data_IF_966344718234
#
_entry.id   IF_966344718234
#
_cell.length_a   1.000
_cell.length_b   1.000
_cell.length_c   1.000
_cell.angle_alpha   90.00
_cell.angle_beta   90.00
_cell.angle_gamma   90.00
#
_symmetry.space_group_name_H-M   'P 1'
#
loop_
_entity.id
_entity.type
_entity.pdbx_description
1 polymer ?
#
# COMPACT_ATOMS: atom_id res chain seq x y z
N UNK A 1 -17.19 2.89 5.89
CA UNK A 1 -15.79 3.45 5.18
C UNK A 1 -14.93 4.30 6.13
N UNK A 2 -13.84 4.05 6.42
CA UNK A 2 -12.78 4.58 6.69
C UNK A 2 -11.92 5.57 6.02
N UNK A 3 -12.01 6.72 6.44
CA UNK A 3 -11.42 7.79 5.53
C UNK A 3 -10.01 8.25 6.11
N UNK A 4 -8.96 7.62 5.78
CA UNK A 4 -7.18 8.72 6.21
C UNK A 4 -6.88 9.65 5.52
N UNK A 5 -6.25 10.28 5.74
CA UNK A 5 -5.51 11.59 5.16
C UNK A 5 -4.45 11.36 5.75
N UNK A 6 -3.05 11.55 5.19
CA UNK A 6 -1.83 12.00 5.69
C UNK A 6 -1.26 13.30 4.60
N UNK A 7 -1.51 14.30 4.82
CA UNK A 7 -0.70 15.71 3.97
C UNK A 7 0.51 15.89 5.02
N UNK A 8 1.40 16.02 3.96
CA UNK A 8 2.96 16.39 4.42
C UNK A 8 3.58 17.59 3.23
N UNK A 9 4.25 18.48 4.28
CA UNK A 9 4.38 19.77 3.24
C UNK A 9 5.75 20.01 4.05
N UNK A 10 6.58 20.21 3.05
CA UNK A 10 7.65 21.43 2.81
C UNK A 10 9.05 20.41 3.98
N UNK A 11 8.72 18.69 3.90
CA UNK A 11 9.30 17.59 4.56
C UNK A 11 9.73 16.73 3.24
N UNK A 12 10.71 16.07 4.11
CA UNK A 12 11.24 14.55 3.53
C UNK A 12 10.66 13.76 4.39
N UNK A 13 10.05 12.49 3.70
CA UNK A 13 9.70 11.68 4.26
C UNK A 13 10.00 10.77 3.97
N UNK A 14 10.81 9.54 4.49
CA UNK A 14 11.67 8.49 4.25
C UNK A 14 11.11 7.10 4.92
N UNK A 15 11.79 5.92 4.26
CA UNK A 15 11.48 4.82 4.93
C UNK A 15 11.91 4.68 6.49
N UNK A 16 11.74 4.14 7.32
CA UNK A 16 11.79 4.03 8.30
C UNK A 16 12.98 2.24 9.03
N UNK A 17 12.55 2.07 9.58
CA UNK A 17 12.88 0.46 10.10
C UNK A 17 11.86 -0.72 10.74
N UNK A 18 11.24 -1.25 9.74
CA UNK A 18 10.45 -1.92 10.47
C UNK A 18 10.85 -3.41 11.52
N UNK A 19 12.41 -3.40 11.71
CA UNK A 19 12.82 -3.64 13.04
C UNK A 19 13.29 -3.09 13.83
N UNK A 20 14.38 -3.51 15.03
CA UNK A 20 14.88 -2.70 16.04
C UNK A 20 16.21 -1.97 15.36
N UNK A 21 16.39 -0.31 15.48
CA UNK A 21 17.65 0.64 14.67
C UNK A 21 18.89 -0.09 15.93
N UNK A 22 19.75 -0.49 15.07
CA UNK A 22 20.94 -0.96 15.72
C UNK A 22 21.47 -2.52 15.43
N UNK A 23 20.67 -3.50 15.11
CA UNK A 23 20.95 -4.77 15.08
C UNK A 23 20.22 -5.13 13.39
N UNK A 24 19.79 -4.78 12.65
CA UNK A 24 18.58 -4.86 11.19
C UNK A 24 17.95 -3.62 11.15
N UNK A 25 17.61 -3.32 9.90
CA UNK A 25 16.89 -2.22 9.68
C UNK A 25 17.40 -0.58 9.53
N UNK A 26 18.44 -0.63 8.75
CA UNK A 26 18.33 0.75 8.43
C UNK A 26 18.09 1.87 7.77
N UNK A 27 17.61 3.08 7.27
CA UNK A 27 17.31 3.73 6.25
C UNK A 27 17.32 3.28 4.69
N UNK A 28 16.85 2.65 4.11
CA UNK A 28 17.41 1.97 2.79
C UNK A 28 18.81 1.33 3.08
N UNK A 29 18.49 0.21 3.01
CA UNK A 29 19.75 -0.79 3.37
C UNK A 29 20.66 -0.80 2.49
N UNK A 30 21.17 0.13 1.82
CA UNK A 30 21.89 0.89 1.24
C UNK A 30 21.62 2.75 0.61
N UNK A 31 22.44 3.53 0.10
CA UNK A 31 22.42 4.75 -0.06
C UNK A 31 20.98 5.20 -1.37
N UNK A 32 20.03 4.25 -1.60
CA UNK A 32 19.19 4.36 -2.48
C UNK A 32 17.99 3.61 -1.82
N UNK A 33 16.48 4.76 -2.13
CA UNK A 33 15.55 4.49 -1.49
C UNK A 33 14.59 3.13 -1.66
N UNK A 34 15.10 1.95 -2.51
CA UNK A 34 14.66 0.71 -3.23
C UNK A 34 15.55 -0.18 -3.55
N UNK A 35 17.00 -0.45 -2.26
CA UNK A 35 17.51 -1.76 -2.31
C UNK A 35 16.70 -3.09 -2.68
N UNK A 36 16.38 -3.22 -3.50
CA UNK A 36 15.38 -4.69 -3.28
C UNK A 36 15.85 -6.00 -3.31
N UNK A 37 17.25 -5.77 -2.16
CA UNK A 37 18.26 -6.48 -2.02
C UNK A 37 17.79 -7.57 -0.62
N UNK A 38 16.42 -7.27 -0.20
CA UNK A 38 16.17 -7.88 0.56
C UNK A 38 15.53 -9.41 0.28
N UNK A 39 15.77 -10.26 1.42
CA UNK A 39 15.19 -11.64 1.44
C UNK A 39 13.39 -11.90 1.26
N UNK A 40 13.01 -10.63 1.40
CA UNK A 40 11.63 -11.03 1.29
C UNK A 40 10.67 -11.60 0.15
N UNK A 41 9.75 -11.01 0.28
CA UNK A 41 8.60 -11.63 -1.07
C UNK A 41 8.92 -11.59 -2.39
N UNK A 42 9.99 -12.78 -2.87
CA UNK A 42 10.64 -12.47 -4.24
C UNK A 42 9.21 -13.24 -4.90
N UNK A 43 9.07 -12.61 -5.86
CA UNK A 43 7.45 -12.88 -6.64
C UNK A 43 7.91 -13.65 -7.83
N UNK A 44 9.36 -14.14 -8.32
CA UNK A 44 9.95 -14.29 -9.71
C UNK A 44 11.30 -14.28 -9.88
N UNK A 45 11.81 -15.02 -8.50
CA UNK A 45 12.89 -15.29 -8.59
C UNK A 45 14.15 -14.00 -8.86
N UNK A 46 13.51 -13.00 -8.23
CA UNK A 46 14.26 -11.58 -8.92
C UNK A 46 14.39 -11.09 -6.98
N UNK A 47 15.02 -10.04 -7.02
CA UNK A 47 15.13 -9.36 -5.67
C UNK A 47 14.20 -9.25 -4.84
N UNK A 48 13.72 -9.35 -3.44
CA UNK A 48 12.37 -9.43 -3.10
C UNK A 48 11.99 -7.92 -2.14
N UNK A 49 11.22 -7.61 -2.01
CA UNK A 49 10.13 -6.97 -1.13
C UNK A 49 11.28 -6.66 0.70
N UNK A 50 11.26 -5.90 0.63
CA UNK A 50 11.64 -5.15 1.67
C UNK A 50 10.83 -4.22 2.43
N UNK A 51 10.37 -4.73 3.44
CA UNK A 51 9.65 -4.13 4.97
C UNK A 51 10.21 -2.76 5.35
N UNK A 52 11.31 -2.74 5.25
CA UNK A 52 12.68 -1.80 5.77
C UNK A 52 12.53 -0.33 4.94
N UNK A 53 12.19 -0.78 3.39
CA UNK A 53 11.99 0.22 2.19
C UNK A 53 10.43 1.14 2.29
N UNK A 54 10.04 0.50 2.61
CA UNK A 54 8.66 1.41 2.78
C UNK A 54 8.22 2.30 4.00
N UNK A 55 7.51 3.80 2.88
CA UNK A 55 8.03 5.05 3.62
C UNK A 55 6.41 4.97 3.87
N UNK A 56 5.56 4.80 3.04
CA UNK A 56 4.28 4.94 3.54
C UNK A 56 3.32 3.66 3.49
N UNK A 57 2.59 3.32 4.12
CA UNK A 57 1.45 1.84 4.16
C UNK A 57 -0.04 2.15 4.21
N UNK A 58 -0.55 1.57 3.58
CA UNK A 58 -2.36 1.61 4.02
C UNK A 58 -2.61 0.02 4.23
N UNK A 59 -2.73 -0.90 4.92
CA UNK A 59 -3.17 -1.87 5.51
C UNK A 59 -4.76 -2.11 5.71
N UNK A 60 -5.39 -2.62 5.08
CA UNK A 60 -6.87 -3.02 5.18
C UNK A 60 -7.00 -4.23 6.61
N UNK A 61 -7.81 -4.02 7.54
CA UNK A 61 -7.80 -4.90 8.39
C UNK A 61 -8.98 -6.08 7.99
N UNK A 62 -8.20 -7.25 7.85
CA UNK A 62 -9.61 -8.21 7.60
C UNK A 62 -11.23 -8.32 8.45
N UNK A 63 -10.92 -7.74 9.64
CA UNK A 63 -11.90 -8.13 10.25
C UNK A 63 -12.59 -6.41 10.60
N UNK A 64 -12.54 -5.67 9.51
CA UNK A 64 -13.51 -4.55 9.34
C UNK A 64 -14.31 -4.81 8.16
N UNK A 65 -15.84 -4.40 8.46
CA UNK A 65 -17.23 -4.52 7.91
C UNK A 65 -16.75 -3.02 6.89
N UNK A 66 -15.66 -2.26 7.48
CA UNK A 66 -15.43 -1.29 6.34
C UNK A 66 -14.57 -1.14 5.39
N UNK A 67 -14.74 -0.11 3.93
CA UNK A 67 -13.77 -0.07 2.86
C UNK A 67 -12.58 1.06 3.58
N UNK A 68 -11.28 1.05 3.43
CA UNK A 68 -10.03 1.74 3.72
C UNK A 68 -10.05 2.87 2.18
N UNK A 69 -9.98 4.20 2.74
CA UNK A 69 -9.60 5.09 1.45
C UNK A 69 -8.34 5.80 2.11
N UNK A 70 -7.34 6.10 1.87
CA UNK A 70 -6.45 6.51 2.42
C UNK A 70 -6.17 8.00 1.34
N UNK A 71 -5.64 8.91 1.77
CA UNK A 71 -5.33 9.83 0.87
C UNK A 71 -4.40 10.55 1.36
N UNK A 72 -2.80 10.24 0.33
CA UNK A 72 -1.65 11.04 0.67
C UNK A 72 -1.48 12.38 -0.28
N UNK A 73 -1.56 13.38 0.61
CA UNK A 73 -0.69 14.72 -0.39
C UNK A 73 0.69 14.90 0.13
N UNK A 74 1.41 15.35 -0.64
CA UNK A 74 2.97 16.21 -0.48
C UNK A 74 2.67 16.99 -1.47
N UNK A 75 3.14 17.98 -0.49
CA UNK A 75 3.15 19.75 -1.10
C UNK A 75 4.91 20.03 -0.84
N UNK A 76 5.51 20.23 -1.95
CA UNK A 76 7.06 21.01 -1.80
C UNK A 76 7.90 19.71 -0.96
N UNK A 77 7.73 18.53 -1.23
CA UNK A 77 8.18 17.76 -0.16
C UNK A 77 8.65 16.51 -1.62
N UNK A 78 9.68 15.91 -0.50
CA UNK A 78 10.44 14.21 -1.16
C UNK A 78 10.46 13.32 -0.24
N UNK A 79 9.29 12.25 -1.27
CA UNK A 79 9.05 10.97 -0.77
C UNK A 79 10.50 10.13 -1.02
N UNK A 80 11.14 9.27 -0.07
CA UNK A 80 12.17 8.46 -0.42
C UNK A 80 11.66 7.25 0.11
N UNK A 81 11.35 6.20 -0.93
CA UNK A 81 10.73 4.55 0.04
C UNK A 81 9.44 4.57 -0.83
N UNK A 82 9.08 2.88 -0.71
CA UNK A 82 8.41 2.36 -1.36
C UNK A 82 7.05 2.75 -0.98
N UNK A 83 5.92 2.79 -1.75
CA UNK A 83 4.63 2.68 -1.11
C UNK A 83 4.05 1.21 -0.92
N UNK A 84 3.27 1.21 -0.04
CA UNK A 84 2.28 -0.02 0.39
C UNK A 84 1.21 -0.17 0.46
N UNK A 85 0.71 -0.49 -0.54
CA UNK A 85 -1.31 -0.21 -0.59
C UNK A 85 -1.62 -2.33 -0.20
N UNK A 86 -2.28 -2.87 0.65
CA UNK A 86 -2.88 -3.71 1.04
C UNK A 86 -4.05 -4.10 1.04
N UNK A 87 -4.64 -4.82 0.64
CA UNK A 87 -6.45 -4.74 0.42
C UNK A 87 -6.88 -5.98 1.11
N UNK A 88 -7.47 -6.48 1.58
CA UNK A 88 -8.86 -8.01 2.00
C UNK A 88 -9.85 -7.40 1.70
N UNK A 89 -10.64 -8.44 1.49
CA UNK A 89 -12.16 -8.06 1.31
C UNK A 89 -12.54 -7.92 3.08
N UNK A 90 -13.55 -7.45 3.36
CA UNK A 90 -14.41 -7.20 4.03
C UNK A 90 -14.84 -8.28 5.16
N UNK A 91 -15.35 -7.64 6.51
CA UNK A 91 -15.44 -8.27 7.03
C UNK A 91 -16.98 -9.05 6.54
N UNK A 92 -17.32 -10.51 7.04
CA UNK A 92 -18.81 -11.43 6.30
C UNK A 92 -18.30 -11.77 5.08
N UNK A 93 -16.84 -11.02 3.74
CA UNK A 93 -16.54 -12.41 2.85
C UNK A 93 -17.20 -13.68 2.83
N UNK A 94 -18.00 -13.68 1.63
CA UNK A 94 -18.26 -14.71 1.49
C UNK A 94 -18.12 -15.85 0.33
N UNK A 95 -16.71 -16.26 0.37
CA UNK A 95 -15.73 -16.54 -1.39
C UNK A 95 -17.20 -17.77 -1.71
N UNK A 96 -17.92 -18.88 -1.13
CA UNK A 96 -18.57 -19.64 -1.80
C UNK A 96 -20.02 -18.80 -1.61
N UNK A 97 -20.28 -17.60 -1.38
CA UNK A 97 -21.35 -16.69 -0.60
C UNK A 97 -22.43 -17.14 0.55
N UNK A 98 -22.86 -16.39 0.84
CA UNK A 98 -24.27 -16.93 1.99
C UNK A 98 -25.59 -16.19 2.14
N UNK A 99 -26.13 -16.63 1.84
CA UNK A 99 -28.00 -16.30 2.86
C UNK A 99 -27.49 -15.17 3.40
N UNK A 100 -27.15 -14.02 3.32
CA UNK A 100 -26.82 -13.07 3.84
C UNK A 100 -27.97 -12.11 4.57
N UNK A 101 -28.20 -11.31 5.78
CA UNK A 101 -29.11 -10.80 5.98
C UNK A 101 -29.64 -9.24 4.87
N UNK A 102 -28.93 -9.25 3.93
CA UNK A 102 -28.90 -7.70 3.55
C UNK A 102 -30.09 -7.77 1.46
N UNK A 103 -30.37 -9.40 1.48
CA UNK A 103 -31.16 -9.26 0.48
C UNK A 103 -32.21 -10.41 1.18
N UNK A 104 -33.91 -10.16 0.07
CA UNK A 104 -35.05 -10.61 0.49
C UNK A 104 -35.15 -11.88 -0.05
N UNK A 105 -34.46 -12.28 -1.32
CA UNK A 105 -34.44 -14.06 -1.51
C UNK A 105 -33.22 -14.52 -1.09
N UNK A 106 -33.17 -16.23 -1.76
CA UNK A 106 -32.45 -17.02 -1.34
C UNK A 106 -31.59 -16.99 -1.66
N UNK A 107 -31.32 -16.12 -2.50
CA UNK A 107 -29.85 -16.61 -3.08
C UNK A 107 -28.65 -16.14 -2.42
N UNK A 108 -27.66 -16.92 -2.73
CA UNK A 108 -25.95 -17.19 -1.73
C UNK A 108 -25.58 -15.54 -2.81
N UNK A 109 -25.44 -14.51 -1.92
CA UNK A 109 -24.39 -13.92 -2.25
C UNK A 109 -23.48 -13.44 -1.67
N UNK A 110 -22.48 -12.99 -2.38
CA UNK A 110 -20.85 -12.86 -1.40
C UNK A 110 -20.91 -11.76 -0.81
N UNK A 111 -22.20 -11.25 0.34
CA UNK A 111 -21.97 -9.80 0.33
C UNK A 111 -21.39 -9.39 1.08
N UNK A 112 -20.67 -7.75 0.96
CA UNK A 112 -19.74 -7.75 1.83
C UNK A 112 -19.04 -6.54 0.96
N UNK A 113 -20.03 -5.45 0.38
CA UNK A 113 -19.84 -3.94 -0.42
C UNK A 113 -20.35 -2.91 0.14
N UNK A 114 -19.83 -2.52 0.91
CA UNK A 114 -19.18 -0.93 1.47
C UNK A 114 -18.31 -0.09 1.11
N UNK A 115 -17.69 -0.75 -0.20
CA UNK A 115 -17.12 0.54 -1.06
C UNK A 115 -15.99 -0.15 -1.71
N UNK A 116 -14.90 0.30 -1.92
CA UNK A 116 -13.27 -0.21 -2.52
C UNK A 116 -12.24 0.15 -1.96
N UNK A 117 -11.89 -0.73 -1.18
CA UNK A 117 -10.52 -0.23 -0.75
C UNK A 117 -9.67 0.72 -1.78
N UNK A 118 -9.11 1.72 -1.10
CA UNK A 118 -8.02 2.49 -2.24
C UNK A 118 -7.00 3.30 -1.75
N UNK A 119 -6.05 3.89 -1.60
CA UNK A 119 -5.02 4.57 -1.86
C UNK A 119 -4.81 5.62 -2.91
N UNK A 120 -4.93 6.94 -2.91
CA UNK A 120 -4.52 8.04 -3.84
C UNK A 120 -3.49 8.71 -3.12
N UNK A 121 -2.26 8.84 -3.69
CA UNK A 121 -1.21 9.29 -3.45
C UNK A 121 -0.87 10.88 -4.87
N UNK A 122 -0.85 11.81 -4.53
CA UNK A 122 -0.77 12.80 -4.82
C UNK A 122 0.35 13.66 -5.03
N UNK A 123 1.38 14.33 -5.41
CA UNK A 123 2.72 15.54 -5.72
C UNK A 123 2.49 15.93 -5.95
N UNK A 124 2.38 17.12 -4.82
CA UNK A 124 2.01 18.58 -5.75
C UNK A 124 3.47 19.53 -5.61
N UNK A 125 3.29 20.71 -6.44
CA UNK A 125 4.37 21.98 -5.94
C UNK A 125 5.85 21.21 -5.89
N UNK A 126 5.67 20.65 -6.81
CA UNK A 126 7.65 20.66 -7.09
C UNK A 126 7.91 18.75 -6.49
N UNK A 127 7.09 18.27 -5.67
CA UNK A 127 7.08 17.23 -4.88
C UNK A 127 7.55 16.22 -5.41
N UNK A 128 8.63 15.43 -4.94
CA UNK A 128 9.02 13.96 -5.81
C UNK A 128 8.97 13.06 -5.01
N UNK A 129 9.23 11.76 -5.81
CA UNK A 129 9.21 10.60 -5.19
C UNK A 129 9.87 9.52 -6.22
N UNK A 130 10.80 8.91 -5.28
CA UNK A 130 12.01 7.62 -5.43
C UNK A 130 11.52 6.73 -4.86
N UNK A 131 10.85 6.01 -5.31
CA UNK A 131 10.59 4.12 -4.75
C UNK A 131 9.82 3.16 -5.99
N UNK A 132 8.84 2.57 -5.07
CA UNK A 132 7.99 1.75 -6.08
C UNK A 132 6.69 1.44 -5.14
N UNK A 133 5.74 1.74 -6.09
CA UNK A 133 4.36 1.31 -5.56
C UNK A 133 4.30 -0.29 -5.54
N UNK A 134 3.57 -0.51 -4.68
CA UNK A 134 3.36 -1.92 -3.70
C UNK A 134 1.79 -2.27 -4.17
N UNK A 135 1.40 -2.90 -4.64
CA UNK A 135 -0.21 -3.28 -4.01
C UNK A 135 -0.52 -4.64 -4.02
N UNK A 136 -1.00 -5.22 -2.84
CA UNK A 136 -1.42 -6.66 -2.60
C UNK A 136 -2.88 -6.45 -2.55
N UNK A 137 -3.58 -7.69 -3.21
CA UNK A 137 -4.98 -7.65 -2.30
C UNK A 137 -5.27 -8.96 -2.75
N UNK A 138 -6.05 -9.74 -1.88
CA UNK A 138 -6.93 -10.70 -1.37
C UNK A 138 -7.65 -11.21 -2.74
N UNK A 139 -7.22 -12.09 -3.49
CA UNK A 139 -8.24 -12.83 -4.73
C UNK A 139 -8.76 -14.31 -4.12
N UNK A 140 -8.65 -14.88 -3.41
CA UNK A 140 -9.03 -15.88 -2.03
C UNK A 140 -8.95 -16.02 -0.71
N UNK A 141 -9.24 -16.79 -0.16
CA UNK A 141 -9.02 -17.00 1.42
C UNK A 141 -7.83 -17.59 1.67
N UNK A 142 -6.60 -17.81 0.16
CA UNK A 142 -5.48 -18.62 0.82
C UNK A 142 -4.27 -18.01 -0.52
N UNK A 143 -5.12 -16.93 -1.31
CA UNK A 143 -4.33 -16.47 -2.18
C UNK A 143 -4.25 -14.72 -2.21
N UNK A 144 -3.07 -14.20 -2.44
CA UNK A 144 -3.10 -12.55 -2.42
C UNK A 144 -2.15 -12.72 -3.77
N UNK A 145 -2.72 -11.66 -4.48
CA UNK A 145 -1.96 -10.97 -5.80
C UNK A 145 -1.71 -9.76 -5.72
N UNK A 146 -0.33 -10.04 -6.76
CA UNK A 146 0.29 -8.85 -6.38
C UNK A 146 0.64 -7.89 -7.51
N UNK A 147 0.43 -6.61 -7.34
CA UNK A 147 1.23 -5.59 -8.67
C UNK A 147 2.00 -4.53 -7.97
N UNK A 148 3.58 -4.60 -8.92
CA UNK A 148 4.66 -3.64 -8.31
C UNK A 148 4.52 -2.72 -9.48
N UNK A 149 4.32 -1.50 -9.67
CA UNK A 149 4.65 -0.11 -10.80
C UNK A 149 5.89 0.43 -10.07
N UNK A 150 6.70 0.81 -11.01
CA UNK A 150 8.33 1.73 -11.17
C UNK A 150 7.78 2.92 -11.24
N UNK A 151 7.62 3.81 -10.29
CA UNK A 151 7.02 5.03 -10.32
C UNK A 151 8.25 6.49 -10.44
N UNK A 152 8.82 6.54 -11.37
CA UNK A 152 9.79 7.24 -11.46
C UNK A 152 9.28 9.14 -12.28
N UNK A 153 8.96 9.57 -11.47
CA UNK A 153 8.82 11.15 -11.37
C UNK A 153 9.64 12.22 -11.96
N UNK A 154 10.01 11.96 -13.36
CA UNK A 154 10.92 13.05 -14.06
C UNK A 154 10.40 14.39 -14.04
N UNK A 155 11.44 14.82 -13.58
CA UNK A 155 11.46 16.80 -13.14
C UNK A 155 11.50 17.35 -14.60
N UNK A 156 10.19 17.73 -15.10
CA UNK A 156 10.43 18.77 -16.45
C UNK A 156 11.48 19.37 -15.54
N UNK A 157 12.49 19.69 -16.79
CA UNK A 157 12.99 21.40 -16.83
C UNK A 157 11.95 22.81 -16.74
N UNK A 158 12.05 23.33 -15.59
CA UNK A 158 11.68 24.84 -16.10
C UNK A 158 12.55 25.35 -16.53
N UNK A 159 12.33 25.45 -17.86
CA UNK A 159 13.31 26.82 -18.78
C UNK A 159 12.62 28.30 -18.32
#
# INVERSE_FOLDING_TARGET
MFQNTISVADSTVTSGSWSDEGTSGWFGNNNNASDYGGSGLSVNGGAGFNADDVAISAIANPNADNAMQTTVNLTHSTLMGDILFSSNFDHNFFPNGADSYRDTNSAVDTNGWDGTDRMDVTLNNGSKWVGAAISTHQIDLMAMAFTTALAKALKRPQR
#
